data_IF_505405596318
#
_entry.id   IF_505405596318
#
_cell.length_a   1.000
_cell.length_b   1.000
_cell.length_c   1.000
_cell.angle_alpha   90.00
_cell.angle_beta   90.00
_cell.angle_gamma   90.00
#
_symmetry.space_group_name_H-M   'P 1'
#
loop_
_entity.id
_entity.type
_entity.pdbx_description
1 polymer ?
#
# COMPACT_ATOMS: atom_id res chain seq x y z
N UNK A 1 14.45 10.87 5.94
CA UNK A 1 14.75 9.34 5.52
C UNK A 1 15.13 9.50 4.32
N UNK A 2 16.36 8.76 4.14
CA UNK A 2 17.15 8.89 2.57
C UNK A 2 15.97 8.66 1.65
N UNK A 3 16.04 8.64 0.73
CA UNK A 3 14.58 8.33 -0.28
C UNK A 3 15.14 7.07 -0.96
N UNK A 4 13.65 6.10 -1.59
CA UNK A 4 14.25 5.32 -1.22
C UNK A 4 15.08 4.73 -2.76
N UNK A 5 15.92 4.16 -3.35
CA UNK A 5 17.14 3.98 -4.31
C UNK A 5 16.23 3.57 -5.55
N UNK A 6 14.99 3.22 -5.94
CA UNK A 6 14.17 3.04 -6.66
C UNK A 6 13.00 3.15 -5.90
N UNK A 7 11.67 3.73 -7.05
CA UNK A 7 10.74 4.39 -6.82
C UNK A 7 9.75 3.53 -8.13
N UNK A 8 8.59 3.21 -7.94
CA UNK A 8 7.29 2.56 -9.07
C UNK A 8 6.06 3.60 -8.53
N UNK A 9 5.52 4.63 -9.54
CA UNK A 9 4.45 5.17 -9.41
C UNK A 9 3.11 3.92 -9.72
N UNK A 10 2.60 4.43 -8.54
CA UNK A 10 1.25 3.40 -8.23
C UNK A 10 -0.20 3.93 -8.62
N UNK A 11 -0.12 5.18 -8.94
CA UNK A 11 -1.35 6.36 -8.46
C UNK A 11 -2.48 5.53 -9.35
N UNK A 12 -2.41 4.75 -10.53
CA UNK A 12 -3.35 4.24 -11.12
C UNK A 12 -4.04 2.92 -10.89
N UNK A 13 -2.71 1.90 -9.58
CA UNK A 13 -2.82 0.71 -9.41
C UNK A 13 -3.54 0.51 -7.78
N UNK A 14 -4.54 2.09 -6.71
CA UNK A 14 -4.62 1.83 -5.57
C UNK A 14 -5.82 1.39 -5.70
N UNK A 15 -6.82 1.36 -6.09
CA UNK A 15 -8.08 1.15 -6.17
C UNK A 15 -8.14 -0.45 -6.33
N UNK A 16 -7.48 -1.17 -7.24
CA UNK A 16 -6.95 -2.93 -7.12
C UNK A 16 -6.18 -3.41 -6.10
N UNK A 17 -5.08 -2.37 -5.62
CA UNK A 17 -4.21 -3.14 -4.67
C UNK A 17 -5.64 -3.22 -3.32
N UNK A 18 -6.29 -2.02 -3.14
CA UNK A 18 -6.98 -2.57 -2.03
C UNK A 18 -8.02 -3.57 -2.12
N UNK A 19 -8.81 -3.48 -3.54
CA UNK A 19 -9.57 -4.66 -3.60
C UNK A 19 -8.69 -6.15 -3.04
N UNK A 20 -7.50 -6.01 -3.88
CA UNK A 20 -6.74 -7.41 -3.97
C UNK A 20 -6.22 -7.86 -2.38
N UNK A 21 -6.39 -5.91 -1.61
CA UNK A 21 -5.73 -6.54 0.00
C UNK A 21 -7.27 -7.13 0.54
N UNK A 22 -8.17 -6.76 0.59
CA UNK A 22 -9.14 -6.97 0.87
C UNK A 22 -9.79 -8.53 0.76
N UNK A 23 -9.29 -9.16 0.29
CA UNK A 23 -9.10 -10.80 -0.47
C UNK A 23 -8.99 -11.58 0.89
N UNK A 24 -8.05 -10.49 1.81
CA UNK A 24 -7.55 -11.68 2.83
C UNK A 24 -8.38 -11.33 3.92
N UNK A 25 -9.77 -11.10 3.70
CA UNK A 25 -10.56 -11.09 4.50
C UNK A 25 -10.33 -11.88 5.85
N UNK A 26 -10.54 -12.82 6.31
CA UNK A 26 -10.33 -13.51 6.96
C UNK A 26 -9.43 -13.30 8.53
N UNK A 27 -8.38 -13.47 7.21
CA UNK A 27 -6.96 -12.70 8.32
C UNK A 27 -7.13 -10.89 8.75
N UNK A 28 -7.81 -9.92 8.09
CA UNK A 28 -8.22 -8.71 8.49
C UNK A 28 -9.16 -8.60 9.32
N UNK A 29 -10.10 -9.53 9.22
CA UNK A 29 -11.20 -9.61 10.17
C UNK A 29 -10.78 -10.09 11.77
N UNK A 30 -9.42 -10.63 11.90
CA UNK A 30 -8.68 -11.12 13.35
C UNK A 30 -7.61 -9.89 14.01
N UNK A 31 -7.83 -8.96 13.15
CA UNK A 31 -6.37 -8.12 13.34
C UNK A 31 -7.43 -6.52 13.99
N UNK A 32 -8.67 -6.99 13.18
CA UNK A 32 -9.94 -5.25 13.60
C UNK A 32 -10.86 -5.45 14.01
N UNK A 33 -12.12 -4.73 14.26
CA UNK A 33 -13.32 -4.70 14.56
C UNK A 33 -13.66 -4.24 13.09
N UNK A 34 -12.97 -3.12 13.08
CA UNK A 34 -13.22 -2.31 11.43
C UNK A 34 -13.37 -2.80 10.04
N UNK A 35 -14.06 -2.59 9.58
CA UNK A 35 -14.33 -3.03 8.04
C UNK A 35 -13.42 -3.23 7.41
N UNK A 36 -13.33 -4.36 6.80
CA UNK A 36 -11.55 -5.06 6.07
C UNK A 36 -11.54 -3.92 4.81
N UNK A 37 -12.50 -3.55 4.26
CA UNK A 37 -11.51 -2.43 3.11
C UNK A 37 -11.34 -0.94 3.52
N UNK A 38 -11.96 -0.78 5.07
CA UNK A 38 -11.46 0.61 5.18
C UNK A 38 -9.45 0.25 6.10
N UNK A 39 -9.50 -1.21 6.59
CA UNK A 39 -8.31 -1.62 6.93
C UNK A 39 -7.15 -1.57 5.61
N UNK A 40 -7.57 -2.24 4.75
CA UNK A 40 -7.04 -2.11 3.59
C UNK A 40 -6.44 -0.96 2.78
N UNK A 41 -7.62 0.09 2.46
CA UNK A 41 -6.99 1.42 2.61
C UNK A 41 -6.23 1.72 3.17
N UNK A 42 -6.07 1.67 4.55
CA UNK A 42 -5.23 2.79 5.70
C UNK A 42 -3.92 2.13 5.22
N UNK A 43 -4.07 0.46 5.06
CA UNK A 43 -2.85 0.20 4.72
C UNK A 43 -1.97 0.52 3.52
N UNK A 44 -2.93 0.33 1.87
CA UNK A 44 -2.09 1.10 1.23
C UNK A 44 -1.75 2.56 1.50
N UNK A 45 -2.51 3.49 2.30
CA UNK A 45 -2.25 4.67 2.30
C UNK A 45 -0.91 4.84 2.94
N UNK A 46 -0.94 4.10 4.51
CA UNK A 46 0.63 4.04 5.32
C UNK A 46 1.56 3.60 4.31
N UNK A 47 1.68 2.59 3.21
CA UNK A 47 2.50 2.08 2.78
C UNK A 47 3.08 2.49 1.72
N UNK A 48 2.51 3.75 1.32
CA UNK A 48 2.97 4.55 -0.03
C UNK A 48 3.02 5.85 -0.11
N UNK A 49 3.64 6.20 -0.42
CA UNK A 49 4.03 7.98 -0.55
C UNK A 49 3.41 8.88 -1.21
N UNK A 50 2.67 10.03 -1.14
CA UNK A 50 1.86 10.78 -1.46
C UNK A 50 2.64 12.27 -1.88
N UNK A 51 3.35 12.76 -3.59
CA UNK A 51 3.47 13.76 -2.97
C UNK A 51 3.00 14.73 -4.60
N UNK A 52 2.54 15.83 -4.73
CA UNK A 52 1.85 16.13 -5.45
C UNK A 52 1.45 15.50 -6.79
N UNK A 53 0.26 15.02 -6.00
CA UNK A 53 -0.78 14.05 -7.04
C UNK A 53 -0.18 12.74 -7.91
N UNK A 54 1.49 12.35 -7.61
CA UNK A 54 1.94 11.41 -7.40
C UNK A 54 1.99 10.17 -6.60
N UNK A 55 1.85 8.92 -6.79
CA UNK A 55 1.74 8.07 -5.66
C UNK A 55 2.80 6.75 -5.82
N UNK A 56 3.81 6.61 -5.00
CA UNK A 56 4.83 5.66 -4.89
C UNK A 56 4.83 4.38 -3.93
N UNK A 57 5.41 3.72 -4.27
CA UNK A 57 5.80 2.61 -3.82
C UNK A 57 7.50 2.48 -3.64
N UNK A 58 8.12 2.90 -2.71
CA UNK A 58 9.78 2.39 -2.66
C UNK A 58 10.34 1.57 -2.25
N UNK A 59 11.45 0.87 -2.76
CA UNK A 59 12.29 -0.64 -2.96
C UNK A 59 13.44 -0.25 -2.76
N UNK A 60 13.99 -1.36 -1.87
CA UNK A 60 15.69 -0.95 -1.51
C UNK A 60 16.01 -2.19 -2.94
N UNK A 61 17.07 -1.94 -3.55
CA UNK A 61 17.58 -3.17 -4.48
C UNK A 61 18.68 -3.61 -3.44
N UNK A 62 18.87 -4.83 -3.75
CA UNK A 62 20.04 -5.26 -3.58
C UNK A 62 21.00 -5.96 -4.67
N UNK A 63 21.95 -5.79 -5.34
CA UNK A 63 23.24 -6.66 -6.03
C UNK A 63 23.31 -7.55 -5.32
N UNK A 64 24.13 -8.73 -5.78
CA UNK A 64 24.77 -9.67 -5.41
C UNK A 64 25.82 -9.29 -5.52
#
# INVERSE_FOLDING_TARGET
>A
MTDPPHQVDVAEAVELAVASLSEHRRYLELLSDAPVEEQAQQVVDVSTLTDDGARRVGFRLYWG
#
